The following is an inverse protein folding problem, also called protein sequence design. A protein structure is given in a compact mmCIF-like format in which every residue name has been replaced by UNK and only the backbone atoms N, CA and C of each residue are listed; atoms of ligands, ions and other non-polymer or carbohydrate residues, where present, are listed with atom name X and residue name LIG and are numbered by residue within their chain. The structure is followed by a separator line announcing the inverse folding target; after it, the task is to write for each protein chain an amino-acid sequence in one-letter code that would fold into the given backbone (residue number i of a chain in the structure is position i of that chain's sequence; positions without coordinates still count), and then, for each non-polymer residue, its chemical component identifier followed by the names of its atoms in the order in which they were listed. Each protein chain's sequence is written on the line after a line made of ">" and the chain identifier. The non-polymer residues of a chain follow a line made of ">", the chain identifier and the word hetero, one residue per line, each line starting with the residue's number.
data_IF_189808007278
#
_entry.id   IF_189808007278
#
_cell.length_a   1.000
_cell.length_b   1.000
_cell.length_c   1.000
_cell.angle_alpha   90.00
_cell.angle_beta   90.00
_cell.angle_gamma   90.00
#
_symmetry.space_group_name_H-M   'P 1'
#
loop_
_entity.id
_entity.type
_entity.pdbx_description
1 polymer ?
#
# COMPACT_ATOMS: atom_id res chain seq x y z
N UNK A 1 24.32 39.90 -6.55
CA UNK A 1 25.16 38.67 -5.85
C UNK A 1 24.43 37.46 -6.25
N UNK A 2 24.92 36.26 -6.54
CA UNK A 2 24.05 35.22 -6.46
C UNK A 2 23.64 34.51 -5.41
N UNK A 3 22.80 33.32 -5.32
CA UNK A 3 21.86 32.89 -4.14
C UNK A 3 23.37 32.06 -3.41
N UNK A 4 24.41 31.59 -4.45
CA UNK A 4 25.37 30.44 -3.70
C UNK A 4 26.01 31.41 -2.70
N UNK A 5 26.82 32.65 -2.96
CA UNK A 5 27.39 33.36 -2.18
C UNK A 5 26.67 33.62 -1.12
N UNK A 6 25.15 34.19 -0.85
CA UNK A 6 24.51 34.27 0.21
C UNK A 6 24.40 33.32 0.89
N UNK A 7 24.04 32.30 0.55
CA UNK A 7 24.28 30.83 1.20
C UNK A 7 25.43 30.86 1.72
N UNK A 8 26.54 30.42 1.28
CA UNK A 8 28.02 30.45 1.99
C UNK A 8 28.12 31.74 3.23
N UNK A 9 28.01 32.54 2.94
CA UNK A 9 27.57 34.24 4.05
C UNK A 9 27.14 33.60 5.30
N UNK A 10 25.90 33.27 5.23
CA UNK A 10 24.86 32.60 6.17
C UNK A 10 25.83 30.99 7.02
N UNK A 11 25.97 30.72 5.93
CA UNK A 11 26.98 28.87 6.32
C UNK A 11 28.33 29.74 7.54
N UNK A 12 28.85 30.89 7.02
CA UNK A 12 30.16 31.33 7.28
C UNK A 12 30.06 31.95 9.04
N UNK A 13 29.15 32.82 9.05
CA UNK A 13 28.13 33.66 10.05
C UNK A 13 28.02 32.45 10.83
N UNK A 14 26.95 31.63 10.83
CA UNK A 14 26.83 30.62 11.37
C UNK A 14 28.08 29.55 12.10
N UNK A 15 28.93 29.21 11.36
CA UNK A 15 30.52 29.03 11.42
C UNK A 15 31.16 29.78 12.79
N UNK A 16 31.03 31.01 12.45
CA UNK A 16 31.75 31.99 13.80
C UNK A 16 31.10 32.04 14.50
N UNK A 17 30.06 32.26 14.52
CA UNK A 17 28.90 32.79 15.76
C UNK A 17 28.97 31.33 16.50
N UNK A 18 28.75 29.81 16.24
CA UNK A 18 29.41 28.21 16.54
C UNK A 18 30.67 28.75 17.56
N UNK A 19 31.57 29.12 17.05
CA UNK A 19 32.99 29.34 17.43
C UNK A 19 33.30 29.88 18.42
N UNK A 20 32.28 31.37 18.10
CA UNK A 20 32.43 32.28 19.78
C UNK A 20 31.34 31.60 20.60
N UNK A 21 30.53 31.09 20.73
CA UNK A 21 29.66 30.37 21.34
C UNK A 21 29.90 28.78 22.39
N UNK A 22 30.91 28.23 21.31
CA UNK A 22 31.77 27.19 21.58
C UNK A 22 33.00 27.61 22.98
N UNK A 23 33.84 29.01 22.70
CA UNK A 23 34.85 29.44 23.64
C UNK A 23 34.46 30.16 24.98
N UNK A 24 33.11 30.00 24.96
CA UNK A 24 32.71 30.73 25.91
C UNK A 24 32.22 29.61 27.21
N UNK A 25 33.38 29.53 28.26
CA UNK A 25 33.56 28.70 29.36
C UNK A 25 32.81 27.99 30.31
N UNK A 26 32.20 29.34 30.87
CA UNK A 26 31.03 29.41 31.78
C UNK A 26 29.70 28.99 31.45
N UNK A 27 29.33 28.37 32.27
CA UNK A 27 27.84 27.88 32.49
C UNK A 27 26.61 29.35 32.59
N UNK A 28 26.62 29.77 31.00
CA UNK A 28 26.00 31.01 31.23
C UNK A 28 24.63 31.11 31.81
N UNK A 29 24.43 31.39 33.08
CA UNK A 29 22.77 31.42 33.76
C UNK A 29 22.50 32.62 33.13
N UNK A 30 21.50 32.46 32.60
CA UNK A 30 20.31 33.87 31.74
C UNK A 30 19.74 34.29 32.23
N UNK A 31 19.96 35.43 32.78
CA UNK A 31 18.91 36.19 33.15
C UNK A 31 17.24 36.22 32.28
N UNK A 32 16.03 36.12 33.53
CA UNK A 32 14.97 36.12 32.63
C UNK A 32 14.63 37.07 32.21
N UNK A 33 15.26 37.58 31.07
CA UNK A 33 14.42 38.80 30.60
C UNK A 33 13.00 38.40 29.88
N UNK A 34 11.86 39.72 30.27
CA UNK A 34 10.68 39.61 30.34
C UNK A 34 10.05 40.74 30.33
N UNK A 35 8.67 40.23 30.33
CA UNK A 35 7.05 41.75 30.87
C UNK A 35 6.84 40.56 31.90
N UNK A 36 6.26 41.56 32.70
CA UNK A 36 5.47 40.86 33.66
C UNK A 36 4.29 40.39 33.29
N UNK A 37 3.96 39.14 33.81
CA UNK A 37 3.04 38.08 33.37
C UNK A 37 1.45 39.10 33.25
N UNK A 38 1.12 39.62 33.86
CA UNK A 38 -0.36 40.80 34.04
C UNK A 38 0.62 42.19 33.72
N UNK A 39 0.24 43.20 32.49
CA UNK A 39 -1.12 42.29 31.62
C UNK A 39 -0.23 42.32 30.64
N UNK A 40 0.32 42.49 30.26
CA UNK A 40 1.75 42.31 28.79
C UNK A 40 1.67 40.88 28.25
N UNK A 41 1.97 39.89 29.15
CA UNK A 41 1.88 38.76 28.69
C UNK A 41 0.83 37.91 28.05
N UNK A 42 -0.25 38.15 29.36
CA UNK A 42 -1.74 38.34 29.44
C UNK A 42 -2.94 38.48 27.82
N UNK A 43 -2.35 39.96 27.52
CA UNK A 43 -2.75 40.54 26.53
C UNK A 43 -2.67 40.35 25.47
N UNK A 44 -1.23 39.53 25.40
CA UNK A 44 -0.52 39.52 24.09
C UNK A 44 -1.01 37.73 23.44
N UNK A 45 -1.32 36.86 24.70
CA UNK A 45 -1.45 35.61 24.47
C UNK A 45 -2.81 35.38 24.29
N UNK A 46 -3.55 36.40 25.03
CA UNK A 46 -5.10 36.85 24.31
C UNK A 46 -5.57 36.92 22.97
N UNK A 47 -4.57 38.02 22.46
CA UNK A 47 -4.70 37.98 21.19
C UNK A 47 -4.05 36.98 20.10
N UNK A 48 -3.45 35.86 20.47
CA UNK A 48 -2.85 35.22 19.50
C UNK A 48 -3.88 34.06 19.72
N UNK A 49 -4.89 34.07 20.97
CA UNK A 49 -5.64 32.77 20.92
C UNK A 49 -6.52 33.02 20.16
N UNK A 50 -7.11 34.67 20.27
CA UNK A 50 -7.85 34.69 19.49
C UNK A 50 -8.34 34.58 18.06
N UNK A 51 -6.51 35.30 17.85
CA UNK A 51 -6.42 34.83 16.21
C UNK A 51 -6.48 33.23 15.76
N UNK A 52 -5.76 32.38 16.41
CA UNK A 52 -5.61 31.01 16.72
C UNK A 52 -7.31 30.80 16.38
N UNK A 53 -8.09 30.86 17.35
CA UNK A 53 -9.79 30.47 17.34
C UNK A 53 -10.24 31.22 15.68
N UNK A 54 -10.25 32.29 15.24
CA UNK A 54 -10.69 33.01 14.23
C UNK A 54 -10.39 32.25 12.87
N UNK A 55 -9.10 31.27 13.10
CA UNK A 55 -8.32 30.43 11.70
C UNK A 55 -9.13 29.53 12.09
N UNK A 56 -9.14 28.58 12.87
CA UNK A 56 -9.84 27.35 13.29
C UNK A 56 -11.38 27.26 12.68
N UNK A 57 -12.25 28.21 13.33
CA UNK A 57 -13.47 28.71 12.92
C UNK A 57 -13.69 29.14 11.30
N UNK A 58 -12.86 29.79 11.22
CA UNK A 58 -12.82 30.30 9.53
C UNK A 58 -12.61 28.57 8.43
N UNK A 59 -11.08 27.96 8.85
CA UNK A 59 -11.37 26.46 8.05
C UNK A 59 -12.74 25.41 8.54
N UNK A 60 -13.10 25.60 9.83
CA UNK A 60 -14.66 24.78 10.13
C UNK A 60 -15.67 25.05 9.31
N UNK A 61 -15.64 26.53 9.13
CA UNK A 61 -16.74 27.07 7.84
C UNK A 61 -16.45 26.10 6.48
N UNK A 62 -15.24 26.79 5.60
CA UNK A 62 -14.67 26.47 4.80
C UNK A 62 -14.95 25.06 4.29
N UNK A 63 -14.48 24.15 5.14
CA UNK A 63 -14.19 22.77 4.65
C UNK A 63 -15.14 22.20 6.16
N UNK A 64 -16.20 22.31 6.42
CA UNK A 64 -16.68 21.39 7.11
C UNK A 64 -16.67 20.04 6.96
N UNK A 65 -16.22 19.15 8.43
CA UNK A 65 -16.06 18.07 8.21
C UNK A 65 -16.78 16.73 7.56
N UNK A 66 -16.77 15.81 6.78
CA UNK A 66 -17.29 14.96 6.46
C UNK A 66 -17.92 14.39 7.45
N UNK A 67 -19.65 14.30 7.49
CA UNK A 67 -20.02 13.21 8.72
C UNK A 67 -20.59 11.74 8.04
N UNK A 68 -19.47 10.86 7.86
CA UNK A 68 -19.37 9.63 7.34
C UNK A 68 -20.70 9.17 7.78
N UNK A 69 -21.41 8.22 6.98
CA UNK A 69 -22.28 7.33 7.33
C UNK A 69 -22.05 6.33 8.62
N UNK A 70 -22.84 6.12 9.70
CA UNK A 70 -22.18 4.71 10.58
C UNK A 70 -21.34 3.47 9.89
N UNK A 71 -20.78 3.19 11.08
CA UNK A 71 -19.57 2.13 10.39
C UNK A 71 -20.40 0.62 10.69
N UNK A 72 -20.45 0.50 8.90
CA UNK A 72 -20.77 -0.93 8.54
C UNK A 72 -19.55 -2.25 8.20
N UNK A 73 -19.86 -3.32 9.47
CA UNK A 73 -18.91 -4.07 9.34
C UNK A 73 -18.47 -5.37 7.97
N UNK A 74 -20.05 -5.04 7.27
CA UNK A 74 -20.05 -5.42 5.67
C UNK A 74 -19.42 -4.37 4.87
N UNK A 75 -19.42 -3.56 4.58
CA UNK A 75 -18.86 -2.70 3.52
C UNK A 75 -17.55 -1.91 3.96
N UNK A 76 -16.64 -2.24 3.27
CA UNK A 76 -15.35 -1.85 3.25
C UNK A 76 -15.34 -0.35 2.44
N UNK A 77 -15.15 0.07 3.03
CA UNK A 77 -14.83 1.78 2.71
C UNK A 77 -13.44 1.66 1.29
N UNK A 78 -13.67 1.58 0.35
CA UNK A 78 -12.56 1.50 -0.78
C UNK A 78 -11.40 2.38 -0.07
N UNK A 79 -11.28 3.58 0.70
CA UNK A 79 -9.99 3.71 1.09
C UNK A 79 -9.86 4.46 2.65
N UNK A 80 -9.59 3.78 3.69
CA UNK A 80 -9.48 4.15 4.88
C UNK A 80 -8.19 4.39 5.42
N UNK A 81 -7.94 5.73 5.26
CA UNK A 81 -6.14 6.70 5.95
C UNK A 81 -6.89 6.87 7.56
N UNK A 82 -5.95 6.98 8.45
CA UNK A 82 -5.64 8.17 9.43
C UNK A 82 -5.55 9.40 9.16
N UNK A 83 -5.68 10.12 10.46
CA UNK A 83 -5.95 11.51 10.10
C UNK A 83 -4.06 11.53 9.93
N UNK A 84 -3.93 13.19 9.48
CA UNK A 84 -2.14 13.96 8.78
C UNK A 84 -1.41 13.42 10.06
N UNK A 85 -2.00 13.85 11.21
CA UNK A 85 -1.17 13.29 12.42
C UNK A 85 -0.29 11.83 12.51
N UNK A 86 -0.98 10.54 12.48
CA UNK A 86 -1.30 9.30 12.20
C UNK A 86 -0.56 8.63 11.40
N UNK A 87 -0.09 9.51 10.09
CA UNK A 87 0.08 9.22 8.61
C UNK A 87 1.44 8.50 9.09
N UNK A 88 2.23 8.77 9.89
CA UNK A 88 3.85 8.66 9.77
C UNK A 88 3.95 6.96 10.49
N UNK A 89 2.82 6.91 11.70
CA UNK A 89 2.77 5.35 12.00
C UNK A 89 1.59 4.29 11.32
N UNK A 90 1.09 4.65 10.24
CA UNK A 90 0.64 4.15 9.36
C UNK A 90 1.72 3.84 7.92
N UNK A 91 2.48 4.61 8.12
CA UNK A 91 3.62 4.35 6.75
C UNK A 91 4.72 3.12 7.06
N UNK A 92 4.95 3.41 8.87
CA UNK A 92 5.41 2.06 9.23
C UNK A 92 4.70 0.98 9.18
N UNK A 93 3.51 0.61 9.49
CA UNK A 93 2.65 -0.13 9.16
C UNK A 93 2.93 -1.14 7.71
N UNK A 94 2.52 0.12 6.72
CA UNK A 94 2.58 -0.62 5.38
C UNK A 94 4.08 -0.81 5.13
N UNK A 95 5.17 -0.07 5.67
CA UNK A 95 6.53 -0.29 5.48
C UNK A 95 6.78 -1.86 5.89
N UNK A 96 6.05 -2.53 6.90
CA UNK A 96 6.47 -3.70 7.52
C UNK A 96 6.18 -4.72 6.54
N UNK A 97 4.78 -4.65 5.64
CA UNK A 97 4.23 -5.39 4.73
C UNK A 97 5.56 -5.71 4.04
N UNK A 98 6.91 -5.27 3.53
CA UNK A 98 8.25 -5.55 2.93
C UNK A 98 8.98 -5.94 3.34
N UNK A 99 8.82 -5.96 5.27
CA UNK A 99 9.26 -6.65 5.85
C UNK A 99 9.45 -8.26 6.11
N UNK A 100 10.61 -9.21 6.62
CA UNK A 100 10.56 -10.40 6.74
C UNK A 100 9.32 -10.73 7.60
N UNK A 101 8.00 -11.78 7.29
CA UNK A 101 7.24 -12.32 7.97
C UNK A 101 7.35 -13.61 8.94
N UNK A 102 7.43 -13.65 10.08
CA UNK A 102 8.22 -15.16 10.75
C UNK A 102 7.31 -15.49 11.61
N UNK A 103 7.35 -16.78 12.45
CA UNK A 103 6.93 -16.80 13.41
C UNK A 103 7.91 -17.36 14.82
N UNK A 104 7.91 -16.57 15.85
CA UNK A 104 8.82 -16.59 17.35
C UNK A 104 8.11 -17.29 18.13
N UNK A 105 9.04 -18.42 18.74
CA UNK A 105 8.70 -18.93 19.67
C UNK A 105 8.96 -18.50 20.66
N UNK A 106 7.70 -18.08 21.55
CA UNK A 106 8.04 -17.22 22.64
C UNK A 106 8.15 -18.11 24.35
N UNK A 107 8.15 -19.03 24.45
CA UNK A 107 8.97 -20.12 25.13
C UNK A 107 8.00 -19.96 26.42
N UNK A 108 8.65 -19.78 27.22
CA UNK A 108 8.49 -20.29 29.07
C UNK A 108 6.75 -18.59 29.29
N UNK A 109 7.55 -17.89 28.70
CA UNK A 109 6.37 -16.65 28.87
C UNK A 109 4.98 -17.02 28.24
N UNK A 110 5.60 -17.70 27.07
CA UNK A 110 4.16 -17.77 26.14
C UNK A 110 3.56 -18.90 25.95
N UNK A 111 4.00 -19.56 26.87
CA UNK A 111 3.52 -20.86 27.74
C UNK A 111 2.54 -20.41 29.21
N UNK A 112 2.85 -19.23 29.74
CA UNK A 112 2.38 -18.72 30.59
C UNK A 112 1.02 -17.97 30.14
N UNK A 113 0.87 -17.14 28.92
CA UNK A 113 0.20 -16.27 28.58
C UNK A 113 -1.19 -16.80 27.56
N UNK A 114 -0.86 -18.37 27.13
CA UNK A 114 -1.71 -19.39 25.87
C UNK A 114 -1.24 -18.79 24.59
N UNK A 115 0.21 -18.15 24.38
CA UNK A 115 0.73 -17.74 23.04
C UNK A 115 1.82 -18.22 22.66
N UNK A 116 2.28 -19.82 22.53
CA UNK A 116 3.31 -20.48 22.74
C UNK A 116 4.07 -19.86 20.99
N UNK A 117 3.54 -19.15 20.53
CA UNK A 117 3.83 -18.99 19.07
C UNK A 117 3.38 -17.77 18.49
N UNK A 118 4.35 -16.55 18.50
CA UNK A 118 3.90 -15.11 17.99
C UNK A 118 4.05 -15.03 16.73
N UNK A 119 3.36 -14.35 15.98
CA UNK A 119 3.52 -14.02 14.41
C UNK A 119 3.61 -12.78 14.30
N UNK A 120 5.14 -13.03 13.96
CA UNK A 120 5.66 -11.81 13.69
C UNK A 120 5.31 -11.01 12.46
N UNK A 121 4.38 -10.44 11.99
CA UNK A 121 3.49 -9.93 10.70
C UNK A 121 3.78 -8.32 10.29
N UNK A 122 3.28 -8.29 9.36
CA UNK A 122 3.31 -6.59 9.28
C UNK A 122 2.79 -5.50 10.29
N UNK A 123 1.73 -5.61 10.76
CA UNK A 123 1.16 -4.93 11.78
C UNK A 123 2.15 -4.89 13.18
N UNK A 124 2.94 -5.97 13.33
CA UNK A 124 4.31 -5.95 14.69
C UNK A 124 5.02 -4.75 14.18
N UNK A 125 5.76 -4.96 13.36
CA UNK A 125 6.58 -4.19 12.57
C UNK A 125 6.48 -3.09 12.45
N UNK A 126 4.75 -2.65 11.97
CA UNK A 126 4.62 -1.44 12.19
C UNK A 126 4.68 -0.73 13.20
N UNK A 127 3.96 -1.42 14.30
CA UNK A 127 3.84 -1.00 15.65
C UNK A 127 5.08 -0.99 16.43
N UNK A 128 6.25 -1.89 16.28
CA UNK A 128 7.56 -1.92 16.92
C UNK A 128 8.56 -0.49 16.09
N UNK A 129 8.98 -0.70 15.40
CA UNK A 129 9.30 0.48 14.10
C UNK A 129 8.41 2.16 14.48
N UNK A 130 7.20 2.26 14.92
CA UNK A 130 6.56 3.84 15.26
C UNK A 130 7.22 3.69 17.04
N UNK A 131 7.72 2.87 17.27
CA UNK A 131 8.00 2.94 18.79
C UNK A 131 9.25 3.68 19.00
N UNK A 132 10.24 3.41 17.59
CA UNK A 132 11.75 4.04 17.24
C UNK A 132 11.73 5.31 17.38
N UNK A 133 10.64 6.33 16.65
CA UNK A 133 10.91 7.37 16.55
C UNK A 133 10.14 8.09 17.90
N UNK A 134 9.35 7.50 18.19
CA UNK A 134 8.99 8.33 19.45
C UNK A 134 9.33 7.68 20.86
N UNK A 135 10.45 6.99 20.53
CA UNK A 135 11.25 6.54 21.31
C UNK A 135 13.11 7.52 21.30
N UNK A 136 12.98 8.14 20.29
CA UNK A 136 13.95 8.65 20.00
C UNK A 136 13.12 10.33 20.85
N UNK A 137 12.40 10.78 20.56
CA UNK A 137 11.85 11.58 21.32
C UNK A 137 11.75 11.67 23.04
N UNK A 138 11.80 10.91 23.25
CA UNK A 138 12.10 10.85 24.90
C UNK A 138 13.38 10.85 25.21
N UNK A 139 14.04 10.34 24.65
CA UNK A 139 15.30 10.85 24.62
C UNK A 139 16.01 12.00 25.39
N UNK A 140 15.81 12.83 24.68
CA UNK A 140 16.86 14.10 25.28
C UNK A 140 16.75 14.36 26.58
N UNK A 141 15.65 14.60 27.00
CA UNK A 141 16.09 14.54 28.76
C UNK A 141 16.86 13.57 29.36
N UNK A 142 17.30 12.40 28.92
CA UNK A 142 18.08 11.50 29.16
C UNK A 142 19.73 11.56 29.32
N UNK A 143 19.81 12.32 27.97
CA UNK A 143 21.30 12.17 27.23
C UNK A 143 22.04 12.92 27.92
N UNK A 144 21.56 13.83 29.05
CA UNK A 144 22.48 14.72 30.10
C UNK A 144 23.04 16.22 28.62
N UNK A 145 23.91 16.89 29.57
CA UNK A 145 24.70 18.02 28.96
C UNK A 145 24.14 19.27 28.53
N UNK A 146 24.50 20.53 28.29
CA UNK A 146 24.04 21.93 29.15
C UNK A 146 22.80 22.10 27.95
N UNK A 147 21.98 23.10 27.96
CA UNK A 147 21.33 23.57 27.60
C UNK A 147 21.56 24.12 26.80
N UNK A 148 21.61 24.09 25.15
CA UNK A 148 21.97 24.67 24.25
C UNK A 148 20.95 25.27 22.93
N UNK A 149 21.23 26.62 22.19
CA UNK A 149 20.25 26.74 21.64
C UNK A 149 20.45 25.71 20.39
N UNK A 150 19.16 25.71 19.39
CA UNK A 150 19.88 24.96 18.12
C UNK A 150 21.13 25.37 17.00
N UNK A 151 21.17 26.74 17.46
CA UNK A 151 22.36 27.32 16.53
C UNK A 151 23.54 27.73 17.37
N UNK A 152 23.88 26.94 18.56
CA UNK A 152 25.14 26.31 19.97
C UNK A 152 25.20 24.68 19.34
N UNK A 153 24.31 23.73 18.70
CA UNK A 153 24.75 22.65 18.64
C UNK A 153 24.35 22.00 17.19
N UNK A 154 24.96 22.58 16.04
CA UNK A 154 24.71 22.02 14.86
C UNK A 154 24.16 20.70 14.46
N UNK A 155 25.09 19.71 15.46
CA UNK A 155 24.85 18.44 15.09
C UNK A 155 23.61 17.88 15.86
N UNK A 156 23.07 18.24 16.71
CA UNK A 156 21.54 17.79 17.35
C UNK A 156 21.03 18.71 16.56
N UNK A 157 20.99 19.65 15.93
CA UNK A 157 19.81 20.55 15.20
C UNK A 157 19.97 19.49 13.78
N UNK A 158 20.76 19.32 13.50
CA UNK A 158 20.87 18.40 11.96
C UNK A 158 20.32 17.18 12.44
N UNK A 159 20.46 16.54 13.33
CA UNK A 159 19.80 15.21 13.99
C UNK A 159 18.30 15.72 13.92
N UNK A 160 17.48 16.93 14.85
CA UNK A 160 16.29 16.92 14.69
C UNK A 160 15.59 17.18 13.37
N UNK A 161 16.40 18.36 12.01
CA UNK A 161 15.81 18.23 10.39
C UNK A 161 16.18 16.84 10.16
N UNK A 162 16.52 15.76 10.04
CA UNK A 162 16.75 14.57 9.31
C UNK A 162 15.61 13.75 10.25
N UNK A 163 15.30 14.04 11.70
CA UNK A 163 14.28 13.78 11.99
C UNK A 163 12.61 14.03 11.76
N UNK A 164 12.78 15.54 11.54
CA UNK A 164 11.90 15.89 11.26
C UNK A 164 11.75 15.71 9.25
N UNK A 165 12.28 15.56 8.65
CA UNK A 165 12.38 14.70 7.20
C UNK A 165 12.13 13.84 6.98
N UNK A 166 12.26 12.32 8.20
CA UNK A 166 11.97 11.32 8.04
C UNK A 166 10.65 10.81 8.44
N UNK A 167 10.03 11.66 9.29
CA UNK A 167 8.88 11.70 9.63
C UNK A 167 7.60 11.87 8.17
N UNK A 168 7.68 13.05 7.53
CA UNK A 168 7.60 13.94 6.77
C UNK A 168 7.26 12.70 5.78
N UNK A 169 8.77 11.90 4.91
CA UNK A 169 8.65 10.92 4.25
C UNK A 169 8.45 9.79 4.52
N UNK A 170 8.08 9.71 5.32
CA UNK A 170 7.13 7.80 6.30
C UNK A 170 6.18 8.29 5.57
N UNK A 171 5.30 9.67 6.44
CA UNK A 171 4.03 10.24 6.32
C UNK A 171 3.79 10.62 5.07
N UNK A 172 4.38 11.04 4.27
CA UNK A 172 4.05 11.15 2.61
C UNK A 172 3.70 9.60 1.82
N UNK A 173 4.90 8.68 2.23
CA UNK A 173 4.82 7.37 1.83
C UNK A 173 3.66 6.58 1.62
N UNK A 174 2.94 6.90 3.52
CA UNK A 174 1.76 5.79 3.92
C UNK A 174 0.23 6.04 2.96
N UNK A 175 0.48 7.87 2.34
CA UNK A 175 -0.26 8.07 1.41
C UNK A 175 0.16 8.20 -0.01
N UNK A 176 1.51 7.56 -0.68
CA UNK A 176 1.78 7.57 -2.03
C UNK A 176 0.43 7.29 -2.75
N UNK A 177 -0.12 5.89 -2.55
CA UNK A 177 -1.18 5.82 -3.88
C UNK A 177 -1.81 7.25 -3.44
N UNK A 178 -2.54 7.99 -2.50
CA UNK A 178 -3.49 8.75 -2.63
C UNK A 178 -2.94 9.96 -3.79
N UNK A 179 -1.55 9.83 -3.67
CA UNK A 179 -0.42 11.26 -4.53
C UNK A 179 -1.08 10.86 -5.79
N UNK A 180 -0.43 9.49 -6.03
CA UNK A 180 -0.41 8.77 -7.50
C UNK A 180 -2.30 8.73 -7.48
N UNK A 181 -2.87 8.32 -6.99
CA UNK A 181 -4.78 8.46 -7.26
C UNK A 181 -4.78 9.70 -7.18
N UNK A 182 -4.71 11.01 -6.62
CA UNK A 182 -4.78 12.31 -6.64
C UNK A 182 -4.09 13.01 -8.30
N UNK A 183 -2.97 12.43 -8.82
CA UNK A 183 -2.32 12.80 -9.48
C UNK A 183 -3.40 12.30 -10.85
N UNK A 184 -3.47 10.36 -10.99
CA UNK A 184 -4.27 10.52 -12.25
C UNK A 184 -5.78 10.24 -12.13
N UNK A 185 -6.87 10.99 -10.82
CA UNK A 185 -7.59 11.25 -10.50
C UNK A 185 -7.61 12.86 -11.47
N UNK A 186 -6.63 13.24 -12.21
CA UNK A 186 -7.13 14.67 -12.80
C UNK A 186 -6.25 14.36 -14.37
N UNK A 187 -6.16 12.96 -14.87
CA UNK A 187 -5.55 12.78 -15.97
C UNK A 187 -6.55 11.85 -17.11
N UNK A 188 -7.37 11.87 -16.59
CA UNK A 188 -9.15 10.77 -17.14
C UNK A 188 -9.44 10.00 -16.88
N UNK A 189 -9.43 9.96 -15.18
CA UNK A 189 -10.28 9.07 -14.42
C UNK A 189 -12.03 9.38 -13.94
N UNK A 190 -12.36 8.44 -14.29
CA UNK A 190 -14.07 8.55 -13.83
C UNK A 190 -14.49 7.30 -12.37
N UNK A 191 -14.72 8.06 -11.37
CA UNK A 191 -15.09 7.40 -10.55
C UNK A 191 -16.61 7.43 -9.92
N UNK A 192 -17.03 6.25 -9.60
CA UNK A 192 -18.48 5.86 -9.15
C UNK A 192 -18.67 6.70 -7.47
N UNK A 193 -19.41 7.88 -7.36
CA UNK A 193 -19.82 8.37 -6.05
C UNK A 193 -20.47 7.56 -5.56
N UNK A 194 -21.05 8.14 -4.20
CA UNK A 194 -21.83 7.39 -2.95
C UNK A 194 -22.85 6.67 -3.35
N UNK A 195 -23.41 7.19 -4.61
CA UNK A 195 -24.99 7.21 -5.33
C UNK A 195 -24.64 6.07 -6.33
N UNK A 196 -23.43 6.28 -6.47
CA UNK A 196 -22.95 5.46 -8.03
C UNK A 196 -23.13 6.01 -9.45
N UNK A 197 -22.83 7.25 -9.59
CA UNK A 197 -22.91 8.00 -10.86
C UNK A 197 -21.12 7.96 -10.71
N UNK A 198 -21.04 8.21 -12.11
CA UNK A 198 -19.82 8.02 -12.63
C UNK A 198 -19.07 10.00 -13.05
N UNK A 199 -18.39 10.46 -11.94
CA UNK A 199 -17.72 11.42 -12.44
C UNK A 199 -16.19 11.79 -12.77
N UNK A 200 -16.15 11.94 -13.76
CA UNK A 200 -14.84 12.55 -14.96
C UNK A 200 -14.22 13.25 -14.62
N UNK A 201 -12.92 13.76 -14.74
CA UNK A 201 -12.37 15.21 -14.83
C UNK A 201 -11.04 15.37 -15.31
N UNK A 202 -10.84 16.71 -15.89
CA UNK A 202 -9.12 16.53 -16.42
C UNK A 202 -8.70 18.27 -15.85
N UNK A 203 -7.23 17.42 -15.40
CA UNK A 203 -6.91 19.02 -15.09
C UNK A 203 -4.72 18.69 -14.78
N UNK A 204 -4.11 18.94 -15.49
CA UNK A 204 -2.36 19.18 -15.87
C UNK A 204 -2.27 18.17 -14.18
N UNK A 205 -1.56 17.21 -13.90
CA UNK A 205 -1.24 16.07 -12.84
C UNK A 205 0.20 16.48 -12.69
N UNK A 206 0.38 17.94 -13.10
CA UNK A 206 2.71 18.01 -12.43
C UNK A 206 2.66 18.25 -11.18
N UNK A 207 1.66 18.71 -10.47
CA UNK A 207 1.81 19.07 -8.88
C UNK A 207 2.24 17.78 -8.17
N UNK A 208 1.08 17.02 -8.34
CA UNK A 208 0.92 15.52 -7.85
C UNK A 208 2.39 14.83 -8.02
N UNK A 209 2.80 14.79 -9.31
CA UNK A 209 3.99 14.05 -9.42
C UNK A 209 5.00 14.72 -8.75
N UNK A 210 5.52 16.04 -8.84
CA UNK A 210 6.28 16.44 -7.63
C UNK A 210 6.37 16.34 -6.49
N UNK A 211 4.94 16.24 -6.06
CA UNK A 211 4.83 16.21 -4.77
C UNK A 211 5.22 14.32 -4.18
N UNK A 212 5.06 13.55 -5.13
CA UNK A 212 5.20 12.17 -4.75
C UNK A 212 6.85 12.30 -5.26
N UNK A 213 7.56 12.36 -6.35
CA UNK A 213 9.42 12.64 -6.46
C UNK A 213 9.60 13.32 -5.27
N UNK A 214 9.38 14.38 -4.90
CA UNK A 214 10.52 14.46 -3.65
C UNK A 214 10.34 13.96 -2.44
N UNK A 215 9.71 13.49 -1.99
CA UNK A 215 10.35 12.38 -0.56
C UNK A 215 11.10 10.96 -1.65
N UNK A 216 11.05 10.74 -2.18
CA UNK A 216 11.85 9.91 -3.16
C UNK A 216 13.27 10.60 -3.57
N UNK A 217 13.17 11.90 -4.04
CA UNK A 217 14.98 12.42 -4.55
C UNK A 217 15.49 12.39 -2.41
N UNK A 218 14.44 12.75 -1.65
CA UNK A 218 14.70 12.94 -1.03
C UNK A 218 15.46 11.49 -0.29
N UNK A 219 14.50 10.59 -0.05
CA UNK A 219 15.66 9.09 -0.03
C UNK A 219 16.70 9.39 -0.18
N UNK A 220 16.91 9.49 -1.70
CA UNK A 220 18.72 9.32 -2.11
C UNK A 220 19.12 10.16 -2.50
N UNK A 221 18.82 11.33 -1.24
CA UNK A 221 20.02 12.23 -0.50
C UNK A 221 19.95 11.90 0.89
N UNK A 222 19.37 10.67 1.47
CA UNK A 222 20.11 9.97 2.75
C UNK A 222 20.50 8.80 2.40
N UNK A 223 20.44 8.18 0.96
CA UNK A 223 21.48 7.30 0.57
C UNK A 223 22.85 7.73 0.54
N UNK A 224 22.50 8.98 0.03
CA UNK A 224 24.24 9.59 -0.43
C UNK A 224 25.16 9.73 0.75
N UNK A 225 24.25 10.49 1.63
CA UNK A 225 24.65 10.87 3.00
C UNK A 225 25.35 9.76 3.89
N UNK A 226 24.26 8.14 3.82
CA UNK A 226 25.01 7.28 4.85
C UNK A 226 25.65 6.40 3.83
N UNK A 227 25.24 6.53 2.33
CA UNK A 227 26.85 5.97 1.71
C UNK A 227 28.16 6.46 1.63
N UNK A 228 28.48 7.90 1.85
CA UNK A 228 29.37 8.46 2.08
C UNK A 228 29.70 8.37 3.49
N UNK A 229 29.13 8.14 4.49
CA UNK A 229 29.61 8.16 6.29
C UNK A 229 30.48 6.82 6.25
N UNK A 230 29.39 6.21 5.49
CA UNK A 230 29.56 4.92 6.12
C UNK A 230 31.26 4.54 5.35
N UNK A 231 31.01 4.93 4.16
CA UNK A 231 31.97 4.58 3.30
C UNK A 231 33.77 5.32 3.90
N UNK A 232 33.24 6.20 4.84
CA UNK A 232 34.25 7.62 4.88
C UNK A 232 34.98 6.43 6.34
N UNK A 233 34.24 6.23 6.82
CA UNK A 233 34.57 5.52 8.56
C UNK A 233 35.32 4.19 7.64
N UNK A 234 34.58 2.95 7.46
CA UNK A 234 35.82 2.61 6.70
C UNK A 234 36.88 2.90 6.20
N UNK A 235 36.86 3.77 5.37
CA UNK A 235 37.97 4.08 4.65
C UNK A 235 39.12 4.62 5.47
N UNK A 236 38.71 5.44 6.44
CA UNK A 236 39.50 6.17 7.54
C UNK A 236 40.24 4.86 8.18
N UNK A 237 39.08 3.85 8.51
CA UNK A 237 40.23 3.10 9.57
C UNK A 237 40.80 1.91 8.66
N UNK A 238 40.63 1.88 7.25
CA UNK A 238 41.30 0.76 6.57
C UNK A 238 42.56 1.58 5.58
N UNK A 239 42.77 3.06 5.66
CA UNK A 239 44.05 3.62 5.08
C UNK A 239 44.31 4.53 5.93
N UNK A 240 43.73 4.65 6.90
CA UNK A 240 44.18 6.00 7.84
C UNK A 240 45.22 7.05 7.64
N UNK A 241 46.12 7.41 7.95
CA UNK A 241 46.52 8.59 6.93
C UNK A 241 46.99 9.25 5.46
N UNK A 242 46.84 7.83 5.04
CA UNK A 242 46.51 7.85 3.31
C UNK A 242 45.34 8.19 3.06
N UNK A 243 44.31 8.21 3.75
CA UNK A 243 43.13 8.95 3.13
C UNK A 243 42.85 10.60 3.36
N UNK A 244 43.46 11.00 2.15
CA UNK A 244 43.75 12.38 1.90
C UNK A 244 42.23 13.51 1.51
N UNK A 245 42.10 14.21 1.73
CA UNK A 245 40.77 15.43 1.23
C UNK A 245 40.52 14.87 -0.01
N UNK A 246 41.48 15.02 -1.01
CA UNK A 246 41.28 14.67 -2.35
C UNK A 246 40.51 13.26 -2.51
N UNK A 247 40.69 11.92 -1.77
CA UNK A 247 40.23 10.93 -1.42
C UNK A 247 38.80 11.07 -1.27
N UNK A 248 38.63 12.00 0.26
CA UNK A 248 37.11 12.33 0.53
C UNK A 248 36.09 13.17 -0.58
N UNK A 249 36.36 13.89 -0.97
CA UNK A 249 35.93 13.95 -2.33
C UNK A 249 35.21 13.32 -3.54
N UNK A 250 36.54 12.61 -3.89
CA UNK A 250 36.47 11.59 -4.72
C UNK A 250 35.24 10.25 -3.98
N UNK A 251 35.01 9.90 -2.77
CA UNK A 251 34.17 9.27 -2.39
C UNK A 251 32.68 10.21 -2.50
N UNK A 252 32.99 11.47 -1.90
CA UNK A 252 31.67 12.30 -1.84
C UNK A 252 31.00 12.20 -3.05
N UNK A 253 31.66 12.49 -3.92
CA UNK A 253 31.23 12.64 -5.94
C UNK A 253 30.82 11.35 -6.32
N UNK A 254 31.27 10.25 -5.82
CA UNK A 254 30.80 8.87 -6.12
C UNK A 254 29.92 8.34 -5.56
N UNK A 255 29.59 8.73 -4.05
CA UNK A 255 28.33 8.31 -3.96
C UNK A 255 26.99 9.12 -3.68
N UNK A 256 27.26 10.21 -4.43
CA UNK A 256 26.21 11.16 -4.63
C UNK A 256 25.91 10.48 -6.18
N UNK A 257 26.54 10.34 -6.97
CA UNK A 257 26.70 9.47 -8.59
C UNK A 257 25.60 7.70 -8.03
N UNK A 258 26.23 7.32 -6.78
CA UNK A 258 25.33 6.21 -7.35
C UNK A 258 24.50 5.94 -6.24
N UNK A 259 24.13 6.97 -5.66
CA UNK A 259 22.95 7.17 -4.85
C UNK A 259 21.88 7.59 -5.86
N UNK A 260 22.36 8.86 -6.57
CA UNK A 260 21.11 9.50 -7.77
C UNK A 260 21.27 8.02 -8.53
N UNK A 261 21.83 7.69 -9.40
CA UNK A 261 21.56 6.42 -10.18
C UNK A 261 20.81 4.92 -9.50
N UNK A 262 20.85 4.86 -7.86
CA UNK A 262 19.89 3.77 -7.14
C UNK A 262 18.47 4.41 -7.71
N UNK A 263 17.77 5.97 -7.18
CA UNK A 263 17.26 6.66 -6.84
C UNK A 263 16.51 6.84 -7.99
N UNK A 264 16.95 6.87 -9.49
CA UNK A 264 16.31 6.88 -11.00
C UNK A 264 16.21 6.07 -11.18
N UNK A 265 16.88 4.61 -11.29
CA UNK A 265 16.50 2.93 -11.56
C UNK A 265 15.77 2.71 -10.51
N UNK A 266 15.46 3.21 -9.42
CA UNK A 266 13.98 3.15 -8.47
C UNK A 266 12.92 3.10 -8.73
N UNK A 267 12.92 4.47 -9.50
CA UNK A 267 11.92 5.47 -9.66
C UNK A 267 10.39 4.70 -9.78
N UNK A 268 10.53 4.04 -10.85
CA UNK A 268 9.68 3.22 -11.36
C UNK A 268 8.27 2.51 -10.69
N UNK A 269 9.32 1.75 -9.60
CA UNK A 269 8.67 0.99 -8.81
C UNK A 269 8.23 1.33 -7.64
N UNK A 270 8.91 3.32 -7.07
CA UNK A 270 8.38 3.97 -6.20
C UNK A 270 6.95 4.38 -6.71
N UNK A 271 6.77 4.91 -7.85
CA UNK A 271 5.83 5.79 -8.38
C UNK A 271 4.49 4.79 -8.12
N UNK A 272 4.65 3.35 -8.61
CA UNK A 272 3.78 2.32 -8.59
C UNK A 272 3.58 1.65 -7.39
N UNK A 273 4.42 2.21 -6.35
CA UNK A 273 3.71 2.02 -5.04
C UNK A 273 4.11 0.94 -4.68
N UNK A 274 5.43 0.22 -4.98
CA UNK A 274 5.78 -1.16 -4.94
C UNK A 274 5.17 -2.51 -5.19
N UNK A 275 3.63 -2.12 -5.82
CA UNK A 275 3.06 -2.86 -5.90
C UNK A 275 3.57 -4.78 -6.57
N UNK A 276 4.05 -4.52 -8.02
CA UNK A 276 5.14 -5.37 -8.60
C UNK A 276 6.21 -5.78 -8.12
N UNK A 277 7.05 -4.93 -7.14
CA UNK A 277 7.92 -5.40 -6.15
C UNK A 277 7.89 -6.89 -5.18
N UNK A 278 8.30 -7.97 -5.09
CA UNK A 278 8.07 -9.33 -4.50
C UNK A 278 8.58 -9.33 -3.16
N UNK A 279 8.75 -8.07 -2.86
CA UNK A 279 9.65 -7.59 -1.39
C UNK A 279 10.84 -8.02 -1.27
N UNK A 280 11.18 -7.96 0.01
CA UNK A 280 12.92 -8.72 0.16
C UNK A 280 12.43 -9.78 0.78
N UNK A 281 12.52 -10.85 0.10
CA UNK A 281 12.14 -12.31 -0.01
C UNK A 281 10.77 -12.10 0.61
N UNK A 282 9.84 -11.69 0.38
CA UNK A 282 8.40 -11.78 1.00
C UNK A 282 7.57 -12.70 0.54
N UNK A 283 7.68 -12.96 -0.74
CA UNK A 283 6.86 -13.52 -1.89
C UNK A 283 8.02 -14.26 -2.81
N UNK A 284 7.91 -15.68 -2.89
CA UNK A 284 8.61 -16.57 -3.59
C UNK A 284 8.49 -16.47 -5.08
N UNK A 285 7.69 -15.96 -5.75
CA UNK A 285 7.56 -15.83 -7.47
C UNK A 285 6.45 -15.38 -7.64
N UNK A 286 6.54 -14.54 -9.10
CA UNK A 286 5.58 -13.73 -9.62
C UNK A 286 3.72 -13.93 -9.89
N UNK A 287 3.98 -15.47 -9.54
CA UNK A 287 2.78 -16.11 -9.67
C UNK A 287 1.75 -15.97 -8.04
N UNK A 288 2.70 -16.14 -7.45
CA UNK A 288 2.37 -16.33 -5.97
C UNK A 288 1.54 -14.59 -5.48
N UNK A 289 2.48 -13.97 -6.42
CA UNK A 289 1.67 -12.23 -6.19
C UNK A 289 0.19 -12.09 -6.68
N UNK A 290 0.26 -12.90 -8.02
CA UNK A 290 -0.82 -12.50 -9.00
C UNK A 290 -2.05 -13.00 -8.47
N UNK A 291 -2.08 -14.24 -7.52
CA UNK A 291 -2.71 -14.66 -7.05
C UNK A 291 -3.29 -13.87 -5.72
N UNK A 292 -3.02 -13.47 -5.23
CA UNK A 292 -3.24 -12.36 -4.41
C UNK A 292 -3.64 -11.22 -4.61
N UNK A 293 -4.15 -11.02 -5.88
CA UNK A 293 -4.65 -9.62 -6.49
C UNK A 293 -5.98 -9.92 -6.59
N UNK A 294 -6.82 -9.11 -6.15
CA UNK A 294 -8.44 -8.79 -6.25
C UNK A 294 -9.09 -8.72 -7.73
N UNK A 295 -9.83 -9.58 -8.32
CA UNK A 295 -10.54 -9.69 -9.78
C UNK A 295 -11.67 -8.25 -9.57
N UNK A 296 -11.49 -7.29 -10.47
CA UNK A 296 -12.77 -6.49 -10.87
C UNK A 296 -13.98 -7.74 -10.98
N UNK A 297 -15.41 -7.18 -10.88
CA UNK A 297 -16.75 -7.37 -11.29
C UNK A 297 -17.26 -6.58 -12.51
N UNK A 298 -18.35 -6.71 -13.23
CA UNK A 298 -18.76 -6.18 -13.66
C UNK A 298 -19.60 -5.15 -12.81
N UNK A 299 -19.85 -3.62 -13.78
CA UNK A 299 -20.57 -3.03 -12.58
C UNK A 299 -21.82 -2.79 -13.39
N UNK A 300 -23.66 -2.54 -12.88
CA UNK A 300 -24.17 -2.18 -13.00
C UNK A 300 -24.19 -0.73 -13.14
N UNK A 301 -24.27 0.35 -14.03
CA UNK A 301 -23.74 1.89 -13.69
C UNK A 301 -25.62 2.38 -13.19
N UNK A 302 -26.17 3.42 -12.25
CA UNK A 302 -27.01 3.98 -12.03
C UNK A 302 -27.53 4.67 -13.07
N UNK A 303 -26.85 5.25 -13.68
CA UNK A 303 -26.94 6.43 -15.10
C UNK A 303 -26.02 6.51 -15.91
N UNK A 304 -26.11 6.33 -17.27
CA UNK A 304 -25.34 6.43 -18.18
C UNK A 304 -25.37 7.53 -18.75
N UNK A 305 -23.58 7.43 -19.58
CA UNK A 305 -23.19 9.30 -19.43
C UNK A 305 -22.00 9.12 -20.76
N UNK A 306 -21.92 10.17 -20.80
CA UNK A 306 -21.06 10.02 -22.26
C UNK A 306 -19.88 9.42 -22.47
N UNK A 307 -19.04 8.66 -21.04
CA UNK A 307 -18.26 7.51 -21.28
C UNK A 307 -18.73 6.02 -21.65
N UNK A 308 -19.78 5.80 -21.01
CA UNK A 308 -20.40 4.63 -21.35
C UNK A 308 -21.09 4.50 -23.17
N UNK A 309 -21.27 5.97 -23.23
CA UNK A 309 -22.18 6.18 -24.34
C UNK A 309 -21.21 5.99 -25.74
N UNK A 310 -19.44 6.84 -25.74
CA UNK A 310 -18.59 5.92 -26.49
C UNK A 310 -17.65 4.80 -26.57
N UNK A 311 -18.32 4.53 -25.85
CA UNK A 311 -18.13 2.70 -25.62
C UNK A 311 -18.91 1.67 -25.62
N UNK A 312 -20.32 1.93 -26.17
CA UNK A 312 -21.14 1.16 -26.79
C UNK A 312 -21.79 0.65 -25.12
N UNK A 313 -21.59 1.07 -24.26
CA UNK A 313 -22.24 0.31 -22.73
C UNK A 313 -23.57 0.84 -22.42
N UNK A 314 -23.91 1.75 -23.14
CA UNK A 314 -24.96 2.42 -22.87
C UNK A 314 -26.88 1.97 -22.76
N UNK A 315 -26.94 0.37 -23.57
CA UNK A 315 -27.74 -0.43 -23.65
C UNK A 315 -27.70 -1.03 -23.05
N UNK A 316 -26.38 -1.21 -22.28
CA UNK A 316 -26.56 -2.76 -21.17
C UNK A 316 -26.53 -1.95 -19.46
N UNK A 317 -26.36 -1.06 -19.63
CA UNK A 317 -25.92 -0.16 -18.40
C UNK A 317 -24.82 -0.82 -17.44
N UNK A 318 -24.12 -1.53 -18.35
CA UNK A 318 -22.75 -2.34 -17.49
C UNK A 318 -21.55 -2.06 -18.02
N UNK A 319 -20.94 -1.73 -17.21
CA UNK A 319 -19.77 -1.31 -17.28
C UNK A 319 -18.33 -2.44 -17.18
N UNK A 320 -18.30 -3.13 -18.46
CA UNK A 320 -17.26 -4.36 -18.43
C UNK A 320 -16.48 -3.77 -17.15
N UNK A 321 -15.75 -5.42 -16.92
CA UNK A 321 -14.67 -5.43 -16.12
C UNK A 321 -13.48 -5.29 -16.81
N UNK A 322 -13.14 -5.48 -17.80
CA UNK A 322 -12.11 -5.03 -18.78
C UNK A 322 -12.08 -4.02 -18.51
N UNK A 323 -13.14 -3.07 -18.62
CA UNK A 323 -12.26 -1.25 -18.47
C UNK A 323 -11.91 -1.15 -16.98
N UNK A 324 -11.89 -2.16 -15.82
CA UNK A 324 -11.15 -1.70 -14.63
C UNK A 324 -10.03 -2.29 -14.74
N UNK A 325 -9.46 -2.82 -16.06
CA UNK A 325 -8.00 -3.76 -15.77
C UNK A 325 -7.12 -2.10 -16.32
N UNK A 326 -6.94 -1.38 -16.70
CA UNK A 326 -6.51 -0.16 -16.61
C UNK A 326 -6.75 0.65 -15.09
N UNK A 327 -7.42 0.20 -14.18
CA UNK A 327 -7.41 0.73 -12.99
C UNK A 327 -6.36 -0.22 -11.93
N UNK A 328 -5.09 -0.98 -12.39
CA UNK A 328 -4.56 -1.77 -11.56
C UNK A 328 -3.77 -0.85 -10.70
N UNK A 329 -3.75 0.43 -10.61
CA UNK A 329 -3.16 1.73 -9.73
C UNK A 329 -4.30 1.90 -8.66
N UNK A 330 -5.31 1.24 -8.67
CA UNK A 330 -6.43 1.67 -7.58
C UNK A 330 -6.55 0.35 -6.43
N UNK A 331 -6.54 -0.67 -7.17
CA UNK A 331 -6.54 -2.29 -6.83
C UNK A 331 -5.47 -2.79 -7.88
N UNK A 332 -4.68 -3.54 -6.99
CA UNK A 332 -3.69 -4.57 -8.52
C UNK A 332 -5.16 -5.77 -8.86
N UNK A 333 -5.33 -5.25 -9.96
CA UNK A 333 -6.41 -6.28 -10.27
C UNK A 333 -4.97 -7.60 -10.94
N UNK A 334 -6.26 -8.86 -10.93
CA UNK A 334 -5.32 -9.50 -12.20
C UNK A 334 -5.36 -9.78 -13.42
N UNK A 335 -3.96 -9.71 -14.11
CA UNK A 335 -4.18 -9.48 -15.35
C UNK A 335 -4.93 -10.17 -16.27
N UNK A 336 -5.37 -11.45 -15.79
CA UNK A 336 -6.92 -12.56 -16.42
C UNK A 336 -7.76 -12.17 -15.36
N UNK A 337 -8.77 -11.82 -16.12
CA UNK A 337 -10.24 -12.33 -15.70
C UNK A 337 -11.17 -13.24 -15.66
N UNK A 338 -11.39 -13.85 -14.69
CA UNK A 338 -12.18 -15.05 -14.78
C UNK A 338 -13.66 -14.27 -14.69
N UNK A 339 -14.32 -14.44 -15.56
CA UNK A 339 -15.99 -14.50 -15.76
C UNK A 339 -17.17 -15.85 -15.52
N UNK A 340 -17.22 -15.77 -14.04
CA UNK A 340 -17.89 -17.10 -13.59
C UNK A 340 -19.56 -16.48 -13.67
N UNK A 341 -19.70 -15.37 -13.95
CA UNK A 341 -21.24 -14.99 -13.18
C UNK A 341 -21.60 -15.08 -15.19
N UNK A 342 -21.08 -15.44 -15.82
CA UNK A 342 -21.41 -15.33 -17.62
C UNK A 342 -21.79 -14.00 -17.86
N UNK A 343 -21.89 -12.78 -17.49
CA UNK A 343 -22.47 -11.63 -17.69
C UNK A 343 -22.22 -10.77 -19.13
N UNK A 344 -21.47 -11.37 -19.90
CA UNK A 344 -21.11 -11.12 -20.72
C UNK A 344 -21.14 -12.38 -21.87
N UNK A 345 -21.88 -13.26 -21.51
CA UNK A 345 -22.10 -14.27 -22.31
C UNK A 345 -20.85 -15.49 -22.82
N UNK A 346 -20.13 -15.66 -22.25
CA UNK A 346 -18.58 -16.31 -22.55
C UNK A 346 -18.71 -17.91 -22.66
N UNK A 347 -20.12 -18.05 -21.71
CA UNK A 347 -20.21 -19.39 -21.24
C UNK A 347 -21.10 -20.06 -22.70
N UNK A 348 -21.35 -21.01 -23.37
CA UNK A 348 -22.38 -21.61 -23.94
C UNK A 348 -22.74 -23.62 -23.12
N UNK A 349 -23.25 -23.78 -22.37
CA UNK A 349 -23.08 -25.18 -22.01
C UNK A 349 -24.12 -25.84 -22.67
N UNK A 350 -24.85 -25.37 -23.76
CA UNK A 350 -25.71 -26.21 -24.74
C UNK A 350 -24.43 -26.38 -25.78
N UNK A 351 -23.48 -25.85 -25.87
CA UNK A 351 -22.66 -26.06 -27.30
C UNK A 351 -21.14 -26.44 -26.53
N UNK A 352 -21.61 -26.57 -25.13
CA UNK A 352 -19.93 -26.98 -24.71
C UNK A 352 -18.66 -25.99 -25.06
N UNK A 353 -19.20 -25.05 -25.25
CA UNK A 353 -18.26 -24.03 -24.94
C UNK A 353 -17.90 -23.47 -23.50
N UNK A 354 -16.85 -23.16 -23.11
CA UNK A 354 -16.36 -22.64 -21.71
C UNK A 354 -16.87 -23.07 -20.33
N UNK A 355 -18.17 -23.71 -20.36
CA UNK A 355 -18.91 -24.64 -19.67
C UNK A 355 -19.45 -26.11 -20.12
N UNK A 356 -19.85 -26.82 -19.40
CA UNK A 356 -20.51 -27.72 -19.28
C UNK A 356 -21.47 -28.39 -17.89
N UNK A 357 -22.59 -28.49 -18.53
CA UNK A 357 -23.99 -29.06 -17.15
C UNK A 357 -24.51 -30.16 -17.91
N UNK A 358 -24.69 -30.58 -16.99
CA UNK A 358 -25.67 -31.85 -16.65
C UNK A 358 -26.06 -32.55 -15.72
N UNK A 359 -27.55 -32.93 -15.26
CA UNK A 359 -28.34 -33.69 -14.80
C UNK A 359 -29.40 -34.52 -15.11
N UNK A 360 -29.80 -35.61 -14.20
CA UNK A 360 -30.69 -36.41 -14.12
C UNK A 360 -31.54 -36.81 -13.06
N UNK A 361 -32.63 -37.67 -13.23
CA UNK A 361 -33.26 -37.82 -11.78
C UNK A 361 -33.52 -39.60 -11.88
N UNK A 362 -32.84 -40.15 -10.71
CA UNK A 362 -32.69 -41.47 -10.73
C UNK A 362 -34.06 -42.57 -10.06
N UNK A 363 -34.17 -43.38 -9.82
CA UNK A 363 -35.30 -44.17 -9.27
C UNK A 363 -34.67 -44.89 -7.80
N UNK A 364 -33.46 -44.73 -6.85
CA UNK A 364 -32.74 -45.21 -6.05
C UNK A 364 -31.79 -46.86 -7.12
N UNK A 365 -30.97 -47.61 -6.36
CA UNK A 365 -30.69 -48.79 -7.10
C UNK A 365 -29.23 -48.43 -7.13
N UNK A 366 -28.37 -49.05 -8.05
CA UNK A 366 -26.62 -49.03 -8.94
C UNK A 366 -26.26 -47.56 -8.15
N UNK A 367 -27.07 -46.75 -8.59
CA UNK A 367 -26.33 -45.09 -8.79
C UNK A 367 -26.44 -44.86 -10.32
N UNK A 368 -26.03 -44.00 -10.37
CA UNK A 368 -26.10 -43.04 -12.19
C UNK A 368 -24.85 -42.60 -11.92
N UNK A 369 -24.08 -42.55 -12.71
CA UNK A 369 -22.90 -41.29 -13.48
C UNK A 369 -23.66 -40.48 -15.09
N UNK A 370 -23.80 -39.59 -14.83
CA UNK A 370 -23.17 -38.53 -16.22
C UNK A 370 -22.14 -37.73 -16.22
N UNK A 371 -21.69 -37.75 -17.58
CA UNK A 371 -20.72 -37.08 -17.92
C UNK A 371 -20.82 -35.91 -18.74
N UNK A 372 -20.37 -35.04 -19.06
CA UNK A 372 -20.06 -33.73 -20.44
C UNK A 372 -18.89 -33.58 -20.22
N UNK A 373 -18.40 -32.93 -21.41
CA UNK A 373 -17.20 -32.28 -21.63
C UNK A 373 -17.77 -30.60 -22.55
N UNK A 374 -16.79 -29.58 -22.01
CA UNK A 374 -16.35 -28.94 -22.33
C UNK A 374 -15.07 -28.51 -23.31
N UNK A 375 -15.48 -27.37 -24.50
CA UNK A 375 -14.13 -27.25 -25.06
C UNK A 375 -13.53 -25.41 -24.18
N UNK A 376 -12.53 -25.24 -23.68
CA UNK A 376 -12.30 -24.18 -23.22
C UNK A 376 -11.55 -23.39 -24.56
N UNK A 377 -12.41 -22.43 -25.15
CA UNK A 377 -11.43 -21.22 -26.10
C UNK A 377 -11.76 -20.08 -25.91
N UNK A 378 -10.69 -19.54 -26.46
CA UNK A 378 -10.51 -18.02 -26.25
C UNK A 378 -10.96 -17.46 -27.52
N UNK A 379 -11.51 -16.21 -27.20
CA UNK A 379 -11.60 -15.26 -28.16
C UNK A 379 -9.76 -14.64 -29.03
N UNK A 380 -9.72 -15.46 -29.68
CA UNK A 380 -8.54 -15.20 -30.39
C UNK A 380 -8.19 -13.82 -31.14
N UNK A 381 -9.59 -12.91 -31.20
CA UNK A 381 -9.33 -11.61 -32.08
C UNK A 381 -9.01 -11.14 -31.03
N UNK A 382 -8.82 -10.99 -29.78
CA UNK A 382 -8.45 -10.29 -29.19
C UNK A 382 -6.42 -10.47 -28.57
N UNK A 383 -6.49 -12.02 -28.32
CA UNK A 383 -5.33 -12.15 -27.95
C UNK A 383 -4.91 -13.42 -29.07
N UNK A 384 -4.32 -12.64 -30.12
CA UNK A 384 -3.76 -13.54 -31.50
C UNK A 384 -2.31 -14.80 -30.92
N UNK A 385 -1.57 -14.42 -29.61
CA UNK A 385 -0.92 -15.33 -29.32
C UNK A 385 -1.13 -16.40 -28.13
N UNK A 386 -2.48 -16.74 -28.07
CA UNK A 386 -2.58 -17.27 -26.84
C UNK A 386 -2.86 -16.60 -25.45
N UNK A 387 -3.36 -17.29 -23.91
CA UNK A 387 -2.95 -16.59 -22.63
C UNK A 387 -1.81 -17.49 -22.63
N UNK A 388 -1.00 -16.75 -21.84
CA UNK A 388 0.33 -17.22 -21.23
C UNK A 388 0.60 -17.87 -20.41
N UNK A 389 -0.02 -18.66 -19.67
CA UNK A 389 -0.34 -19.34 -18.47
C UNK A 389 -1.48 -20.41 -18.32
N UNK A 390 -2.62 -19.86 -18.93
CA UNK A 390 -3.96 -20.66 -18.29
C UNK A 390 -4.46 -22.16 -18.82
N UNK A 391 -3.59 -22.97 -19.66
CA UNK A 391 -3.64 -24.18 -19.92
C UNK A 391 -1.98 -24.62 -19.57
N UNK A 392 -1.78 -24.89 -18.14
CA UNK A 392 -0.72 -25.57 -17.81
C UNK A 392 -0.72 -26.48 -17.17
N UNK A 393 -0.05 -27.83 -17.17
CA UNK A 393 -0.08 -28.81 -15.92
C UNK A 393 -0.31 -28.73 -14.80
N UNK A 394 -0.86 -27.63 -14.38
CA UNK A 394 -0.55 -27.39 -12.88
C UNK A 394 -2.52 -26.89 -12.22
N UNK A 395 -3.34 -27.13 -13.28
CA UNK A 395 -4.65 -26.67 -13.04
C UNK A 395 -5.34 -25.47 -13.53
N UNK A 396 -6.67 -25.40 -13.87
CA UNK A 396 -7.38 -24.75 -14.75
C UNK A 396 -8.38 -23.40 -13.33
N UNK A 397 -8.40 -22.65 -13.55
CA UNK A 397 -9.41 -21.76 -12.72
C UNK A 397 -10.52 -22.44 -13.50
N UNK A 398 -11.79 -23.10 -12.40
CA UNK A 398 -12.95 -23.47 -12.51
C UNK A 398 -13.84 -23.12 -11.31
N UNK A 399 -15.29 -22.87 -11.62
CA UNK A 399 -16.49 -22.88 -10.82
C UNK A 399 -17.41 -24.11 -11.13
N UNK A 400 -17.33 -24.74 -9.95
CA UNK A 400 -17.89 -26.29 -9.98
C UNK A 400 -18.57 -26.33 -8.82
N UNK A 401 -19.82 -26.68 -9.76
CA UNK A 401 -21.10 -26.64 -8.40
C UNK A 401 -21.42 -28.52 -8.77
N UNK A 402 -21.59 -29.17 -7.69
CA UNK A 402 -22.72 -30.19 -7.57
C UNK A 402 -23.85 -30.63 -6.88
N UNK A 403 -24.89 -30.70 -7.45
CA UNK A 403 -26.04 -30.73 -6.29
C UNK A 403 -26.79 -31.99 -6.31
N UNK A 404 -27.79 -31.88 -5.66
CA UNK A 404 -28.46 -33.54 -5.03
C UNK A 404 -29.70 -33.11 -5.04
N UNK A 405 -30.87 -33.19 -5.47
CA UNK A 405 -32.36 -33.67 -4.46
C UNK A 405 -32.99 -34.85 -4.14
N UNK A 406 -33.73 -34.51 -3.39
CA UNK A 406 -34.33 -36.13 -2.65
C UNK A 406 -35.36 -35.79 -3.12
N UNK A 407 -36.64 -36.77 -3.27
CA UNK A 407 -37.95 -37.05 -3.61
C UNK A 407 -38.51 -36.84 -2.31
N UNK A 408 -38.15 -37.47 -1.37
CA UNK A 408 -38.49 -37.92 0.60
C UNK A 408 -36.91 -37.13 0.93
N UNK A 409 -37.37 -36.37 2.28
CA UNK A 409 -36.42 -35.90 3.15
C UNK A 409 -35.96 -37.10 4.29
N UNK A 410 -36.83 -38.04 4.43
CA UNK A 410 -36.48 -39.09 5.40
C UNK A 410 -37.40 -40.51 5.09
N UNK A 411 -36.78 -41.50 4.85
CA UNK A 411 -36.92 -43.12 4.71
C UNK A 411 -36.49 -43.79 5.96
N UNK A 412 -37.92 -44.47 6.87
CA UNK A 412 -37.39 -44.99 8.50
C UNK A 412 -36.94 -44.50 9.12
N UNK A 413 -36.91 -42.63 9.45
CA UNK A 413 -36.59 -41.76 10.96
C UNK A 413 -34.85 -41.76 9.95
N UNK A 414 -34.54 -41.92 8.74
CA UNK A 414 -33.28 -41.96 8.35
C UNK A 414 -33.16 -41.05 7.69
N UNK A 415 -32.38 -39.83 7.31
CA UNK A 415 -32.26 -38.41 6.39
C UNK A 415 -31.82 -39.23 5.38
N UNK A 416 -32.66 -38.75 4.08
CA UNK A 416 -32.51 -39.57 2.85
C UNK A 416 -31.06 -38.89 2.10
N UNK A 417 -30.85 -37.73 2.69
CA UNK A 417 -29.41 -36.74 2.27
C UNK A 417 -27.99 -38.18 3.03
N UNK A 418 -27.81 -38.99 3.78
CA UNK A 418 -27.32 -40.27 4.46
C UNK A 418 -27.48 -41.17 3.55
N UNK A 419 -28.01 -41.46 2.64
CA UNK A 419 -28.37 -42.32 1.89
C UNK A 419 -27.80 -42.80 0.64
N UNK A 420 -27.34 -41.32 -0.12
CA UNK A 420 -26.79 -41.09 -1.05
C UNK A 420 -25.33 -40.70 -1.34
N UNK A 421 -24.57 -41.49 -1.70
CA UNK A 421 -23.02 -41.40 -2.17
C UNK A 421 -23.04 -39.80 -3.45
N UNK A 422 -22.11 -38.94 -3.85
CA UNK A 422 -22.15 -38.13 -4.89
C UNK A 422 -21.05 -37.73 -4.85
N UNK A 423 -20.46 -37.68 -6.35
CA UNK A 423 -19.03 -37.04 -6.80
C UNK A 423 -18.81 -36.58 -7.90
N UNK A 424 -18.09 -35.45 -8.10
CA UNK A 424 -17.87 -35.31 -9.06
C UNK A 424 -16.56 -34.86 -9.49
N UNK A 425 -16.45 -35.37 -10.89
CA UNK A 425 -14.73 -35.50 -11.24
C UNK A 425 -14.44 -34.82 -12.24
N UNK A 426 -13.61 -33.98 -12.45
CA UNK A 426 -13.57 -33.30 -13.45
C UNK A 426 -11.82 -34.09 -14.35
N UNK A 427 -11.94 -34.18 -15.56
CA UNK A 427 -10.55 -35.35 -16.33
C UNK A 427 -10.41 -34.67 -17.22
N UNK A 428 -9.09 -34.06 -17.56
CA UNK A 428 -8.68 -33.49 -19.21
C UNK A 428 -8.76 -34.45 -20.15
N UNK A 429 -8.11 -34.22 -21.53
CA UNK A 429 -8.06 -34.62 -22.54
C UNK A 429 -7.66 -36.22 -22.46
N UNK A 430 -6.27 -36.47 -21.56
CA UNK A 430 -5.88 -36.96 -21.47
C UNK A 430 -6.23 -38.17 -20.67
N UNK A 431 -7.71 -37.95 -19.89
CA UNK A 431 -8.24 -38.54 -18.67
C UNK A 431 -7.33 -38.82 -17.36
N UNK A 432 -6.29 -37.81 -17.35
CA UNK A 432 -5.73 -37.14 -15.75
C UNK A 432 -6.91 -36.27 -14.97
N UNK A 433 -7.14 -36.62 -13.87
CA UNK A 433 -7.79 -36.31 -13.12
C UNK A 433 -7.27 -34.85 -12.47
N UNK A 434 -8.17 -33.92 -12.40
CA UNK A 434 -7.38 -32.22 -12.60
C UNK A 434 -8.27 -31.95 -11.02
N UNK A 435 -9.52 -32.39 -10.93
CA UNK A 435 -10.18 -32.16 -9.40
C UNK A 435 -11.30 -33.47 -9.24
N UNK A 436 -11.44 -33.93 -8.12
CA UNK A 436 -12.68 -34.57 -7.72
C UNK A 436 -13.24 -34.23 -6.01
N UNK A 437 -14.31 -34.03 -6.10
CA UNK A 437 -15.09 -33.89 -4.98
C UNK A 437 -15.89 -34.55 -4.45
N UNK A 438 -16.14 -35.44 -3.19
CA UNK A 438 -16.93 -35.97 -3.10
C UNK A 438 -18.41 -35.33 -2.04
N UNK A 439 -19.62 -35.61 -1.65
CA UNK A 439 -20.01 -35.35 -1.28
C UNK A 439 -20.83 -33.89 -1.51
N UNK A 440 -21.37 -34.10 -3.14
CA UNK A 440 -22.24 -32.93 -3.19
C UNK A 440 -23.42 -32.22 -2.20
N UNK A 441 -23.89 -30.96 -2.89
CA UNK A 441 -24.61 -30.35 -2.11
C UNK A 441 -26.22 -30.60 -2.33
N UNK A 442 -26.97 -31.23 -0.79
CA UNK A 442 -28.39 -32.07 -0.79
C UNK A 442 -28.73 -30.77 -0.48
N UNK A 443 -29.92 -30.59 -1.18
CA UNK A 443 -30.98 -29.63 -0.59
C UNK A 443 -32.50 -30.66 -0.26
#
# INVERSE_FOLDING_TARGET
>A
MGLIDNFGRVASMYMEEKENLQKAEEKRKRTRTGHGFWPHEVLRDSIIFASMLSILLFYAWLIPPPLHGAADPYAQAGFVFPDWYVLFSYGYLRWGEYLPQFVVPTGFIGDIVGQPMFPWNAAWWGAALTGIPVGILALPPFLGGREKRPVEDPWFAAAGAVYLAHIWFISVFSINIFLELYGKNRSDFCKLDSHGDLLCGTREPWIAEVFNSIPWVMTGVLMWICVYFIGRGLLIKAWGTGFTVAKSRQLLVGALILSSAATVATFDTYDKGFWDAKGLLTIKDYGELEAMRTQPTDVHVHDVNEFTDDRGWSESGVVPTTAWLGWNIYQPARYIITDFNDANGHQDPANGINAAAGGTTFNGGEGFTTSGSFTITEDTTLFPEGHPEEVTSDGITTDLACEFRSSERKINDVSTQTMVATTLTVTDASGKEIVSFANCEGA
#
